data_IF_111069759195
#
_entry.id   IF_111069759195
#
_cell.length_a   1.000
_cell.length_b   1.000
_cell.length_c   1.000
_cell.angle_alpha   90.00
_cell.angle_beta   90.00
_cell.angle_gamma   90.00
#
_symmetry.space_group_name_H-M   'P 1'
#
loop_
_entity.id
_entity.type
_entity.pdbx_description
1 polymer ?
#
# COMPACT_ATOMS: atom_id res chain seq x y z
N UNK A 1 -1.18 -18.11 -2.48
CA UNK A 1 -0.43 -17.06 -1.50
C UNK A 1 0.36 -15.36 -1.94
N UNK A 2 1.22 -15.77 -2.01
CA UNK A 2 2.11 -14.46 -2.96
C UNK A 2 1.40 -13.38 -4.04
N UNK A 3 0.88 -14.44 -4.98
CA UNK A 3 0.52 -14.30 -5.85
C UNK A 3 -1.11 -12.99 -5.81
N UNK A 4 -1.77 -13.91 -4.66
CA UNK A 4 -2.59 -13.17 -3.76
C UNK A 4 -2.38 -11.59 -3.16
N UNK A 5 -1.69 -11.81 -2.43
CA UNK A 5 -0.35 -10.75 -1.83
C UNK A 5 0.15 -9.29 -2.79
N UNK A 6 0.52 -9.53 -3.84
CA UNK A 6 0.97 -8.75 -4.64
C UNK A 6 -0.33 -8.18 -5.55
N UNK A 7 -0.95 -9.01 -5.45
CA UNK A 7 -2.76 -7.91 -6.40
C UNK A 7 -2.89 -7.22 -5.63
N UNK A 8 -3.36 -7.80 -4.17
CA UNK A 8 -4.32 -6.81 -3.18
C UNK A 8 -3.24 -5.70 -2.86
N UNK A 9 -1.88 -5.68 -2.94
CA UNK A 9 -0.61 -4.32 -2.90
C UNK A 9 -0.84 -3.21 -3.89
N UNK A 10 -0.92 -4.16 -4.98
CA UNK A 10 -1.12 -3.49 -6.24
C UNK A 10 -2.47 -2.45 -6.62
N UNK A 11 -2.99 -3.33 -5.92
CA UNK A 11 -4.55 -1.73 -5.55
C UNK A 11 -4.25 -1.09 -4.58
N UNK A 12 -3.91 -1.01 -3.67
CA UNK A 12 -3.39 -0.04 -2.77
C UNK A 12 -2.34 1.23 -3.79
N UNK A 13 -1.07 0.43 -4.37
CA UNK A 13 -0.51 1.08 -4.81
C UNK A 13 -0.78 2.12 -5.79
N UNK A 14 -1.35 1.50 -6.76
CA UNK A 14 -2.25 2.08 -8.16
C UNK A 14 -3.18 3.42 -7.50
N UNK A 15 -3.96 3.10 -6.26
CA UNK A 15 -4.68 4.34 -5.65
C UNK A 15 -3.75 5.10 -5.32
N UNK A 16 -2.48 5.11 -4.65
CA UNK A 16 -1.29 5.95 -4.61
C UNK A 16 -0.70 6.84 -5.10
N UNK A 17 -0.62 6.11 -6.54
CA UNK A 17 -0.37 6.61 -7.77
C UNK A 17 -1.15 7.57 -8.50
N UNK A 18 -2.85 7.55 -8.35
CA UNK A 18 -3.28 8.48 -8.76
C UNK A 18 -3.65 9.47 -7.94
N UNK A 19 -3.16 9.47 -6.61
CA UNK A 19 -3.53 10.35 -6.08
C UNK A 19 -4.45 10.38 -4.74
N UNK A 20 -5.10 9.15 -5.04
CA UNK A 20 -6.65 8.63 -5.09
C UNK A 20 -6.70 8.53 -3.13
N UNK A 21 -6.80 9.30 -2.56
CA UNK A 21 -6.84 8.91 -0.97
C UNK A 21 -8.16 7.90 -0.57
N UNK A 22 -9.57 8.44 -1.26
CA UNK A 22 -10.55 8.02 -1.01
C UNK A 22 -10.60 5.98 -1.58
N UNK A 23 -10.12 6.08 -2.64
CA UNK A 23 -9.99 4.74 -3.17
C UNK A 23 -8.84 4.04 -2.33
N UNK A 24 -7.57 4.29 -1.65
CA UNK A 24 -7.06 3.72 -1.29
C UNK A 24 -7.72 3.47 0.39
N UNK A 25 -8.33 4.34 1.31
CA UNK A 25 -8.77 3.87 2.12
C UNK A 25 -10.13 2.86 2.53
N UNK A 26 -10.71 2.85 0.77
CA UNK A 26 -11.64 2.38 0.37
C UNK A 26 -11.28 1.05 0.38
N UNK A 27 -10.32 0.27 -0.01
CA UNK A 27 -9.45 -0.80 -0.49
C UNK A 27 -9.09 -1.54 0.97
N UNK A 28 -8.85 -0.52 1.62
CA UNK A 28 -8.24 -1.06 3.26
C UNK A 28 -9.43 -1.41 4.00
N UNK A 29 -10.51 -0.70 3.74
CA UNK A 29 -12.03 -0.58 4.53
C UNK A 29 -12.40 -2.56 3.78
N UNK A 30 -12.46 -2.29 2.21
CA UNK A 30 -13.19 -3.71 2.20
C UNK A 30 -12.81 -4.46 2.55
N UNK A 31 -11.79 -5.19 2.92
CA UNK A 31 -11.09 -6.24 3.48
C UNK A 31 -10.82 -5.93 4.99
N UNK A 32 -11.71 -5.13 5.66
CA UNK A 32 -11.18 -4.95 7.18
C UNK A 32 -9.97 -4.50 7.81
N UNK A 33 -9.03 -4.65 6.61
CA UNK A 33 -7.09 -4.22 7.22
C UNK A 33 -7.05 -5.23 7.41
N UNK A 34 -7.14 -6.78 7.01
CA UNK A 34 -6.83 -7.92 7.04
C UNK A 34 -4.88 -8.12 6.45
N UNK A 35 -4.79 -7.24 5.83
CA UNK A 35 -3.38 -7.23 5.37
C UNK A 35 -2.47 -6.43 6.15
N UNK A 36 -3.36 -5.74 7.35
CA UNK A 36 -2.04 -5.20 8.04
C UNK A 36 -0.64 -4.18 7.61
N UNK A 37 -1.89 -3.32 7.23
CA UNK A 37 -1.10 -1.93 6.35
C UNK A 37 -0.28 -1.21 7.26
N UNK A 38 0.74 -1.20 7.67
CA UNK A 38 0.91 -0.47 8.77
C UNK A 38 1.30 1.22 9.46
N UNK A 39 0.96 1.10 7.61
CA UNK A 39 0.95 3.21 7.35
C UNK A 39 -0.65 3.51 6.87
N UNK A 40 -1.58 2.62 6.92
CA UNK A 40 -2.65 3.48 6.36
C UNK A 40 -2.87 4.86 7.07
N UNK A 41 -3.21 5.22 8.23
CA UNK A 41 -3.10 6.75 8.93
C UNK A 41 -1.94 7.71 8.06
N UNK A 42 -0.74 7.32 8.37
CA UNK A 42 -0.13 8.59 7.39
C UNK A 42 0.10 8.67 5.94
N UNK A 43 -0.24 7.20 5.27
CA UNK A 43 -0.31 7.65 4.02
C UNK A 43 -1.93 8.11 3.47
N UNK A 44 -2.86 7.84 4.11
CA UNK A 44 -4.30 8.33 3.86
C UNK A 44 -3.81 9.82 3.77
N UNK A 45 -3.37 10.97 4.84
CA UNK A 45 -3.23 12.17 5.48
C UNK A 45 -2.43 12.55 4.64
N UNK A 46 -1.31 11.74 3.90
CA UNK A 46 -0.33 12.38 2.96
C UNK A 46 -0.86 12.97 1.67
N UNK A 47 -1.86 11.60 1.22
CA UNK A 47 -2.55 11.79 0.18
C UNK A 47 -3.58 13.02 0.52
N UNK A 48 -4.27 12.72 0.91
CA UNK A 48 -5.64 14.14 1.54
C UNK A 48 -4.78 15.87 1.37
N UNK A 49 -3.22 15.73 1.75
CA UNK A 49 -2.55 17.24 2.09
C UNK A 49 -2.19 17.38 0.47
N UNK A 50 -1.66 16.38 -0.07
CA UNK A 50 -0.97 16.74 -1.54
C UNK A 50 -2.00 16.61 -2.58
N UNK A 51 -3.13 16.22 -2.34
CA UNK A 51 -4.26 16.89 -3.15
C UNK A 51 -4.30 16.16 -4.89
N UNK A 52 -4.12 16.77 -5.50
CA UNK A 52 -4.05 16.21 -6.96
C UNK A 52 -2.72 16.08 -7.30
N UNK A 53 -1.76 15.33 -6.36
CA UNK A 53 -0.10 15.20 -6.66
C UNK A 53 -0.32 13.24 -6.56
N UNK A 54 0.18 13.01 -7.53
CA UNK A 54 0.47 11.75 -8.33
C UNK A 54 1.30 11.25 -8.05
N UNK A 55 1.95 9.74 -7.36
CA UNK A 55 2.73 9.26 -7.15
C UNK A 55 3.23 8.52 -8.24
N UNK A 56 4.68 8.35 -7.94
CA UNK A 56 5.37 7.15 -8.44
C UNK A 56 6.29 6.03 -7.69
N UNK A 57 5.66 4.88 -7.89
CA UNK A 57 6.22 3.90 -7.10
C UNK A 57 8.09 3.75 -7.46
N UNK A 58 8.53 3.78 -6.59
CA UNK A 58 10.27 3.89 -6.69
C UNK A 58 10.72 2.24 -6.54
N UNK A 59 9.65 1.68 -5.67
CA UNK A 59 10.31 -0.11 -5.53
C UNK A 59 9.00 -0.67 -5.10
N UNK A 60 9.60 -1.82 -4.71
CA UNK A 60 8.46 -2.76 -4.25
C UNK A 60 9.42 -4.16 -3.63
N UNK A 61 9.83 -5.10 -2.35
CA UNK A 61 10.26 -6.04 -2.14
C UNK A 61 8.78 -7.08 -1.10
N UNK A 62 9.50 -8.17 -1.08
CA UNK A 62 8.63 -8.96 -0.47
C UNK A 62 9.69 -9.50 0.85
N UNK A 63 9.64 -9.11 2.13
CA UNK A 63 10.43 -9.61 2.72
C UNK A 63 9.79 -10.81 3.74
N UNK A 64 11.10 -11.61 3.80
CA UNK A 64 10.29 -12.91 5.39
C UNK A 64 10.06 -11.95 6.46
N UNK A 65 9.23 -12.44 7.18
CA UNK A 65 9.00 -11.62 8.27
C UNK A 65 9.46 -12.26 9.72
N UNK A 66 9.72 -13.25 9.59
CA UNK A 66 10.25 -14.43 10.35
C UNK A 66 11.35 -15.53 9.88
N UNK A 67 12.02 -15.82 10.53
CA UNK A 67 13.14 -16.99 10.15
C UNK A 67 12.65 -18.02 9.49
N UNK A 68 11.28 -18.86 9.77
CA UNK A 68 10.94 -20.10 9.34
C UNK A 68 10.32 -19.36 7.81
N UNK A 69 10.13 -18.67 7.23
CA UNK A 69 9.44 -18.22 6.30
C UNK A 69 7.85 -18.65 6.41
N UNK A 70 7.25 -18.47 7.33
CA UNK A 70 5.73 -18.48 8.16
C UNK A 70 5.24 -17.58 7.44
N UNK A 71 5.84 -16.27 7.59
CA UNK A 71 4.90 -14.69 7.12
C UNK A 71 5.89 -13.97 6.41
N UNK A 72 5.02 -12.93 5.46
CA UNK A 72 6.00 -12.25 4.84
C UNK A 72 5.31 -10.75 5.15
N UNK A 73 6.53 -9.72 4.69
CA UNK A 73 5.53 -8.10 4.82
C UNK A 73 6.29 -8.17 3.68
N UNK A 74 5.67 -6.85 3.13
CA UNK A 74 6.03 -5.84 1.62
C UNK A 74 6.06 -4.73 1.95
N UNK A 75 7.24 -4.10 1.08
CA UNK A 75 7.34 -3.01 1.18
C UNK A 75 7.66 -2.14 -0.15
N UNK A 76 6.81 -0.88 -0.22
CA UNK A 76 6.66 -0.06 -1.26
C UNK A 76 7.16 1.83 -0.94
N UNK A 77 8.16 1.74 -2.01
CA UNK A 77 8.20 3.36 -1.97
C UNK A 77 7.76 4.23 -2.88
N UNK A 78 7.06 5.31 -2.50
CA UNK A 78 6.52 6.30 -3.53
C UNK A 78 7.03 7.70 -3.31
N UNK A 79 6.83 8.44 -4.94
CA UNK A 79 6.99 9.84 -4.61
C UNK A 79 6.18 10.41 -5.13
N UNK A 80 5.93 11.31 -4.84
CA UNK A 80 4.75 12.45 -5.47
C UNK A 80 5.45 13.66 -5.71
N UNK A 81 4.53 14.13 -6.99
CA UNK A 81 5.00 15.99 -7.14
C UNK A 81 4.10 16.68 -7.22
#
# INVERSE_FOLDING_TARGET
ARRTLRAADDELIAAMCDGDAGAFFSSIRRVHDRNNVCGVAPIYLTLRLLGESRGTQAGYAVCPADDEDTSVVTVTGMLFR
#
